data_IF_150197758697
#
_entry.id   IF_150197758697
#
_cell.length_a   1.000
_cell.length_b   1.000
_cell.length_c   1.000
_cell.angle_alpha   90.00
_cell.angle_beta   90.00
_cell.angle_gamma   90.00
#
_symmetry.space_group_name_H-M   'P 1'
#
loop_
_entity.id
_entity.type
_entity.pdbx_description
1 polymer ?
#
# COMPACT_ATOMS: atom_id res chain seq x y z
N UNK A 1 34.34 2.49 -46.50
CA UNK A 1 32.73 2.78 -46.75
C UNK A 1 31.82 1.66 -45.56
N UNK A 2 32.46 0.66 -45.59
CA UNK A 2 31.56 -0.44 -44.74
C UNK A 2 31.12 0.47 -43.04
N UNK A 3 32.28 0.58 -42.63
CA UNK A 3 32.20 1.01 -41.38
C UNK A 3 31.50 2.68 -40.91
N UNK A 4 31.11 3.35 -42.21
CA UNK A 4 29.73 4.40 -42.95
C UNK A 4 28.56 3.58 -42.59
N UNK A 5 28.33 2.44 -43.36
CA UNK A 5 26.98 1.86 -43.40
C UNK A 5 26.61 1.16 -42.25
N UNK A 6 27.94 0.84 -41.62
CA UNK A 6 27.51 -0.32 -40.04
C UNK A 6 26.50 0.91 -39.03
N UNK A 7 27.25 2.28 -39.17
CA UNK A 7 26.94 3.27 -38.05
C UNK A 7 25.62 4.05 -38.59
N UNK A 8 24.91 3.99 -39.74
CA UNK A 8 23.74 3.99 -40.30
C UNK A 8 22.76 3.23 -39.78
N UNK A 9 23.23 1.87 -39.72
CA UNK A 9 22.02 0.61 -39.86
C UNK A 9 22.35 0.81 -38.21
N UNK A 10 22.54 1.36 -37.06
CA UNK A 10 22.97 1.04 -35.86
C UNK A 10 22.03 2.36 -35.53
N UNK A 11 22.51 3.34 -36.00
CA UNK A 11 21.71 4.66 -35.90
C UNK A 11 20.01 4.42 -35.98
N UNK A 12 19.93 3.88 -37.20
CA UNK A 12 18.40 3.74 -37.41
C UNK A 12 17.40 2.81 -36.45
N UNK A 13 18.40 2.04 -35.63
CA UNK A 13 18.03 0.62 -35.14
C UNK A 13 17.58 1.24 -33.80
N UNK A 14 18.86 2.59 -33.09
CA UNK A 14 18.98 3.11 -31.98
C UNK A 14 17.86 4.24 -31.91
N UNK A 15 17.25 4.51 -33.12
CA UNK A 15 16.56 5.92 -32.75
C UNK A 15 14.93 5.04 -32.88
N UNK A 16 14.35 3.91 -33.65
CA UNK A 16 13.37 3.23 -33.48
C UNK A 16 13.40 2.80 -31.94
N UNK A 17 14.25 2.40 -31.16
CA UNK A 17 14.38 1.37 -30.39
C UNK A 17 14.13 2.79 -28.93
N UNK A 18 14.43 3.67 -29.01
CA UNK A 18 13.94 5.31 -28.31
C UNK A 18 12.91 5.29 -28.27
N UNK A 19 12.32 5.30 -29.89
CA UNK A 19 10.59 6.07 -29.86
C UNK A 19 9.90 4.70 -29.44
N UNK A 20 10.11 3.30 -29.87
CA UNK A 20 9.48 2.55 -28.54
C UNK A 20 9.59 2.42 -27.39
N UNK A 21 10.57 2.15 -26.63
CA UNK A 21 11.02 2.33 -25.19
C UNK A 21 10.28 4.15 -24.59
N UNK A 22 10.49 4.86 -25.53
CA UNK A 22 9.38 6.22 -24.99
C UNK A 22 8.00 5.85 -24.88
N UNK A 23 7.61 4.99 -25.61
CA UNK A 23 5.63 5.00 -25.59
C UNK A 23 5.56 3.80 -24.59
N UNK A 24 6.46 2.85 -24.62
CA UNK A 24 5.94 1.74 -23.36
C UNK A 24 6.36 2.52 -21.53
N UNK A 25 7.88 4.03 -21.97
CA UNK A 25 7.35 4.50 -20.28
C UNK A 25 6.24 5.45 -20.26
N UNK A 26 5.58 5.87 -21.17
CA UNK A 26 4.65 6.82 -21.25
C UNK A 26 3.59 5.66 -20.81
N UNK A 27 3.38 5.09 -21.18
CA UNK A 27 2.05 3.99 -20.92
C UNK A 27 2.15 3.52 -19.18
N UNK A 28 3.61 2.73 -18.89
CA UNK A 28 4.48 2.53 -17.51
C UNK A 28 4.04 3.89 -16.81
N UNK A 29 4.03 4.61 -17.13
CA UNK A 29 4.14 6.15 -16.20
C UNK A 29 2.31 6.39 -15.97
N UNK A 30 1.74 6.55 -16.98
CA UNK A 30 0.15 6.45 -16.98
C UNK A 30 -0.40 5.08 -16.20
N UNK A 31 0.18 3.95 -16.31
CA UNK A 31 -0.97 3.09 -15.48
C UNK A 31 -0.10 3.22 -13.89
N UNK A 32 1.25 3.40 -13.41
CA UNK A 32 2.18 4.03 -12.10
C UNK A 32 1.27 4.74 -11.40
N UNK A 33 0.97 6.42 -11.98
CA UNK A 33 0.23 7.13 -11.42
C UNK A 33 -1.31 6.36 -11.07
N UNK A 34 -2.03 6.01 -11.76
CA UNK A 34 -3.36 5.33 -11.76
C UNK A 34 -3.07 4.22 -10.51
N UNK A 35 -2.18 3.42 -10.82
CA UNK A 35 -2.13 2.18 -9.34
C UNK A 35 -1.61 3.39 -7.64
N UNK A 36 -1.20 4.09 -7.77
CA UNK A 36 -0.77 4.83 -6.88
C UNK A 36 -2.13 5.51 -6.32
N UNK A 37 -3.10 6.09 -7.14
CA UNK A 37 -4.14 6.85 -6.85
C UNK A 37 -4.67 5.93 -6.07
N UNK A 38 -5.43 4.63 -6.45
CA UNK A 38 -5.80 3.66 -6.08
C UNK A 38 -5.49 3.24 -4.70
N UNK A 39 -3.77 2.96 -4.35
CA UNK A 39 -3.72 2.76 -3.54
C UNK A 39 -3.48 3.35 -2.36
N UNK A 40 -3.55 4.71 -2.37
CA UNK A 40 -4.08 5.67 -1.67
C UNK A 40 -5.35 5.42 -1.27
N UNK A 41 -6.56 5.24 -1.89
CA UNK A 41 -7.75 4.83 -1.57
C UNK A 41 -7.72 3.87 -0.84
N UNK A 42 -7.27 2.75 -1.01
CA UNK A 42 -7.15 1.42 -0.19
C UNK A 42 -7.06 1.25 1.22
N UNK A 43 -5.67 2.55 0.83
CA UNK A 43 -4.28 2.44 2.26
C UNK A 43 -5.45 2.97 3.28
N UNK A 44 -6.45 3.98 3.18
CA UNK A 44 -7.21 4.97 3.81
C UNK A 44 -8.46 4.11 4.15
N UNK A 45 -8.87 3.48 3.07
CA UNK A 45 -10.21 2.99 3.51
C UNK A 45 -9.49 1.29 4.51
N UNK A 46 -8.23 1.13 4.78
CA UNK A 46 -7.51 -0.43 5.28
C UNK A 46 -7.16 0.61 6.60
N UNK A 47 -6.80 1.83 6.81
CA UNK A 47 -6.70 2.24 7.92
C UNK A 47 -7.71 2.61 8.86
N UNK A 48 -9.03 3.29 7.91
CA UNK A 48 -10.25 3.38 8.93
C UNK A 48 -10.62 1.66 9.69
N UNK A 49 -10.86 1.01 8.82
CA UNK A 49 -11.33 -0.69 9.16
C UNK A 49 -10.05 -1.09 10.31
N UNK A 50 -8.91 -0.80 10.54
CA UNK A 50 -8.27 -1.19 11.63
C UNK A 50 -8.81 -0.51 12.61
N UNK A 51 -8.41 0.69 12.52
CA UNK A 51 -8.84 1.80 13.37
C UNK A 51 -10.23 1.68 14.31
N UNK A 52 -11.08 1.35 13.24
CA UNK A 52 -12.65 1.17 13.87
C UNK A 52 -12.46 -0.67 14.30
N UNK A 53 -11.90 -1.85 14.09
CA UNK A 53 -11.77 -2.74 14.62
C UNK A 53 -10.84 -2.73 15.71
N UNK A 54 -10.07 -2.07 15.91
CA UNK A 54 -9.21 -2.16 17.44
C UNK A 54 -10.76 -1.81 18.39
N UNK A 55 -11.01 -0.19 17.80
CA UNK A 55 -12.49 0.39 18.83
C UNK A 55 -12.73 -0.79 19.52
N UNK A 56 -13.69 -1.31 18.70
CA UNK A 56 -14.53 -2.66 18.64
C UNK A 56 -13.99 -3.78 19.82
N UNK A 57 -12.92 -4.26 19.37
CA UNK A 57 -11.99 -5.59 20.44
C UNK A 57 -11.90 -4.63 21.58
N UNK A 58 -11.25 -3.02 21.92
CA UNK A 58 -11.46 -2.33 23.22
C UNK A 58 -12.72 -1.94 24.23
N UNK A 59 -14.14 -1.89 23.35
CA UNK A 59 -14.96 -2.27 23.75
C UNK A 59 -15.60 -3.61 24.35
N UNK A 60 -15.14 -4.81 23.69
CA UNK A 60 -15.43 -6.08 23.64
C UNK A 60 -14.16 -6.50 25.12
N UNK A 61 -13.05 -6.14 24.95
CA UNK A 61 -12.64 -6.22 26.15
C UNK A 61 -12.54 -5.51 27.25
N UNK A 62 -13.33 -4.45 27.52
CA UNK A 62 -13.61 -3.65 28.86
C UNK A 62 -14.85 -3.99 29.00
N UNK A 63 -16.11 -4.84 28.28
CA UNK A 63 -17.31 -5.35 28.67
C UNK A 63 -16.77 -6.64 29.15
N UNK A 64 -15.83 -7.40 28.46
CA UNK A 64 -15.69 -8.78 29.48
C UNK A 64 -15.32 -8.65 30.77
N UNK A 65 -14.22 -7.28 30.49
CA UNK A 65 -13.72 -7.40 32.30
C UNK A 65 -14.61 -6.43 33.18
N UNK A 66 -15.71 -6.49 33.07
CA UNK A 66 -16.28 -5.69 34.06
C UNK A 66 -17.88 -6.48 34.07
N UNK A 67 -17.72 -7.76 33.30
CA UNK A 67 -18.25 -8.66 33.43
C UNK A 67 -18.26 -9.49 35.20
N UNK A 68 -18.97 -9.89 36.27
CA UNK A 68 -19.56 -10.78 36.91
C UNK A 68 -18.44 -11.65 37.04
N UNK A 69 -18.55 -12.70 36.02
CA UNK A 69 -18.32 -13.76 35.70
C UNK A 69 -16.45 -13.89 35.50
N UNK A 70 -16.25 -12.76 34.87
CA UNK A 70 -14.58 -12.27 34.66
C UNK A 70 -14.22 -12.04 35.85
N UNK A 71 -14.75 -10.89 36.51
CA UNK A 71 -14.41 -10.68 38.08
C UNK A 71 -14.08 -11.75 39.53
N UNK A 72 -15.17 -12.98 39.28
CA UNK A 72 -15.02 -13.71 39.90
C UNK A 72 -13.80 -14.81 39.48
N UNK A 73 -13.36 -15.10 38.37
CA UNK A 73 -12.32 -15.78 37.70
C UNK A 73 -11.30 -15.63 37.88
N UNK A 74 -10.81 -13.92 37.52
CA UNK A 74 -9.40 -13.06 37.25
C UNK A 74 -8.94 -12.01 38.57
N UNK A 75 -10.44 -12.02 39.57
CA UNK A 75 -9.95 -10.97 40.73
C UNK A 75 -10.08 -9.76 40.18
N UNK A 76 -10.47 -9.24 41.05
CA UNK A 76 -10.81 -7.58 40.68
C UNK A 76 -9.00 -6.74 40.86
N UNK A 77 -8.62 -6.63 39.51
CA UNK A 77 -7.19 -5.37 39.14
C UNK A 77 -7.71 -4.05 40.00
N UNK A 78 -6.71 -4.25 41.11
CA UNK A 78 -6.41 -2.76 41.45
C UNK A 78 -6.57 -1.65 40.27
N UNK A 79 -6.76 -0.79 40.54
CA UNK A 79 -6.58 0.88 39.54
C UNK A 79 -5.54 1.37 40.32
N UNK A 80 -4.11 1.14 40.12
CA UNK A 80 -3.28 1.96 40.33
C UNK A 80 -3.45 3.61 39.97
N UNK A 81 -3.67 4.32 40.68
CA UNK A 81 -3.92 5.95 40.76
C UNK A 81 -2.38 6.22 40.33
N UNK A 82 -2.07 6.51 39.11
CA UNK A 82 -1.14 7.76 39.27
C UNK A 82 -1.34 8.60 37.78
#
# INVERSE_FOLDING_TARGET
MESILKSEIFFFISSISVVLITIVFVVFGFYLIKTMKNFSEISERLRKTVDGAASSLEEVGDNIKESPLFRFFFGKKRKSKK
#
